data_IF_666238375925
#
_entry.id   IF_666238375925
#
_cell.length_a   1.000
_cell.length_b   1.000
_cell.length_c   1.000
_cell.angle_alpha   90.00
_cell.angle_beta   90.00
_cell.angle_gamma   90.00
#
_symmetry.space_group_name_H-M   'P 1'
#
loop_
_entity.id
_entity.type
_entity.pdbx_description
1 polymer ?
#
# COMPACT_ATOMS: atom_id res chain seq x y z
N UNK A 1 -19.23 -7.36 2.79
CA UNK A 1 -18.42 -5.41 1.63
C UNK A 1 -17.57 -5.45 2.93
N UNK A 2 -16.42 -5.87 2.65
CA UNK A 2 -14.92 -5.72 3.38
C UNK A 2 -14.67 -4.24 3.12
N UNK A 3 -14.51 -3.74 4.56
CA UNK A 3 -14.53 -2.13 4.21
C UNK A 3 -12.83 -1.78 3.91
N UNK A 4 -12.81 -0.11 3.68
CA UNK A 4 -11.67 0.32 3.59
C UNK A 4 -10.49 -0.64 4.40
N UNK A 5 -10.97 0.16 5.93
CA UNK A 5 -10.24 0.05 7.15
C UNK A 5 -9.34 -1.87 7.05
N UNK A 6 -10.45 -2.65 6.81
CA UNK A 6 -10.18 -4.36 6.57
C UNK A 6 -8.93 -4.58 5.82
N UNK A 7 -9.31 -3.28 4.32
CA UNK A 7 -7.92 -3.42 3.75
C UNK A 7 -6.93 -3.29 3.74
N UNK A 8 -6.68 -1.82 4.17
CA UNK A 8 -5.70 -1.87 5.04
C UNK A 8 -4.85 -2.61 6.31
N UNK A 9 -5.16 -3.24 6.47
CA UNK A 9 -5.11 -3.99 7.91
C UNK A 9 -4.67 -5.77 7.06
N UNK A 10 -5.36 -5.96 5.85
CA UNK A 10 -5.18 -7.06 5.45
C UNK A 10 -3.68 -6.65 4.24
N UNK A 11 -3.08 -5.51 3.92
CA UNK A 11 -2.17 -4.91 2.99
C UNK A 11 -1.10 -5.33 3.98
N UNK A 12 -1.17 -4.41 5.18
CA UNK A 12 -0.39 -4.35 6.51
C UNK A 12 0.27 -5.75 6.84
N UNK A 13 -0.88 -6.82 6.89
CA UNK A 13 -0.03 -7.74 7.53
C UNK A 13 0.65 -8.84 6.36
N UNK A 14 0.19 -8.08 4.89
CA UNK A 14 1.51 -8.88 4.27
C UNK A 14 2.76 -8.38 3.95
N UNK A 15 2.47 -6.94 4.09
CA UNK A 15 4.06 -6.44 4.20
C UNK A 15 4.76 -6.66 5.32
N UNK A 16 4.23 -6.16 6.25
CA UNK A 16 4.77 -6.87 7.37
C UNK A 16 5.50 -8.38 7.22
N UNK A 17 5.24 -9.12 6.61
CA UNK A 17 5.64 -10.48 6.19
C UNK A 17 6.87 -10.48 5.14
N UNK A 18 6.63 -9.39 4.81
CA UNK A 18 7.94 -9.17 3.54
C UNK A 18 8.90 -8.15 4.27
N UNK A 19 8.94 -7.72 5.52
CA UNK A 19 9.93 -6.93 5.86
C UNK A 19 9.77 -5.66 6.33
N UNK A 20 8.71 -5.17 5.82
CA UNK A 20 8.29 -3.15 6.08
C UNK A 20 7.74 -3.30 7.48
N UNK A 21 8.15 -2.42 7.63
CA UNK A 21 7.64 -1.47 8.84
C UNK A 21 6.27 -0.67 8.39
N UNK A 22 5.08 -0.72 9.18
CA UNK A 22 4.00 -0.51 8.67
C UNK A 22 3.11 0.06 9.81
N UNK A 23 2.17 1.17 9.36
CA UNK A 23 1.35 1.52 10.79
C UNK A 23 0.17 1.98 10.24
N UNK A 24 -1.07 0.79 10.54
CA UNK A 24 -2.42 0.91 10.15
C UNK A 24 -2.89 2.08 10.89
N UNK A 25 -3.58 2.92 10.01
CA UNK A 25 -4.46 3.69 10.81
C UNK A 25 -5.77 3.21 10.08
N UNK A 26 -6.87 4.23 10.58
CA UNK A 26 -8.40 4.29 9.99
C UNK A 26 -8.75 3.81 9.03
N UNK A 27 -8.20 4.82 7.97
CA UNK A 27 -8.67 4.93 6.17
C UNK A 27 -7.04 4.44 5.40
N UNK A 28 -5.79 4.50 6.36
CA UNK A 28 -4.45 4.83 5.35
C UNK A 28 -3.28 3.66 6.55
N UNK A 29 -2.36 3.38 5.53
CA UNK A 29 -1.52 2.67 6.12
C UNK A 29 -0.34 3.46 6.03
N UNK A 30 0.88 3.97 7.13
CA UNK A 30 2.29 4.48 6.65
C UNK A 30 2.84 2.79 6.62
N UNK A 31 3.88 3.11 5.50
CA UNK A 31 4.81 1.91 5.08
C UNK A 31 6.45 2.42 5.02
N UNK A 32 7.31 2.08 5.82
CA UNK A 32 8.42 1.95 6.16
C UNK A 32 9.26 1.39 5.26
N UNK A 33 10.34 1.15 4.59
CA UNK A 33 10.92 0.51 3.88
C UNK A 33 12.83 0.53 4.97
N UNK A 34 12.86 -0.46 6.37
CA UNK A 34 13.98 -0.26 7.15
C UNK A 34 15.15 -0.03 6.11
N UNK A 35 15.37 -1.02 5.36
CA UNK A 35 16.75 -1.16 4.63
C UNK A 35 16.39 -0.02 3.41
N UNK A 36 16.41 1.24 2.92
CA UNK A 36 15.52 1.71 1.57
C UNK A 36 17.60 1.86 1.35
N UNK A 37 17.45 1.44 0.08
CA UNK A 37 18.20 1.37 -1.50
C UNK A 37 18.28 2.55 -2.38
N UNK A 38 17.14 3.23 -2.44
CA UNK A 38 17.26 4.31 -3.02
C UNK A 38 16.67 5.50 -2.14
N UNK A 39 15.69 6.52 -3.04
CA UNK A 39 15.66 8.21 -2.06
C UNK A 39 14.68 7.69 -1.29
N UNK A 40 13.76 6.98 -1.94
CA UNK A 40 12.36 7.17 -0.68
C UNK A 40 12.48 5.87 0.12
N UNK A 41 12.16 6.09 1.42
CA UNK A 41 12.45 4.94 2.08
C UNK A 41 10.95 4.84 2.67
N UNK A 42 9.58 5.89 2.46
CA UNK A 42 8.27 5.68 3.77
C UNK A 42 7.66 6.20 2.40
N UNK A 43 6.13 5.98 2.25
CA UNK A 43 5.07 6.48 1.71
C UNK A 43 4.04 6.14 2.77
N UNK A 44 2.81 6.95 2.32
CA UNK A 44 1.65 6.12 3.27
C UNK A 44 0.49 6.06 1.94
N UNK A 45 -0.29 4.83 1.95
CA UNK A 45 -0.86 4.23 1.26
C UNK A 45 -2.73 4.45 1.83
N UNK A 46 -3.75 4.94 1.16
CA UNK A 46 -4.73 4.98 1.12
C UNK A 46 -6.00 4.44 0.35
N UNK A 47 -6.97 3.75 1.15
CA UNK A 47 -7.98 2.29 0.38
C UNK A 47 -8.94 3.27 0.45
N UNK A 48 -9.65 3.26 -1.19
CA UNK A 48 -10.79 4.57 -1.52
C UNK A 48 -11.15 3.77 -3.20
N UNK A 49 -12.61 3.80 -3.06
CA UNK A 49 -12.93 3.65 -4.51
C UNK A 49 -12.66 4.44 -5.37
N UNK A 50 -11.98 3.42 -6.27
CA UNK A 50 -12.05 3.90 -8.03
C UNK A 50 -13.01 4.11 -9.14
N UNK A 51 -13.26 5.60 -9.05
CA UNK A 51 -14.35 5.79 -9.64
C UNK A 51 -14.19 5.39 -11.01
N UNK A 52 -13.23 5.10 -11.97
CA UNK A 52 -12.99 4.39 -13.32
C UNK A 52 -12.77 3.02 -13.11
N UNK A 53 -12.77 2.42 -12.45
CA UNK A 53 -12.99 1.05 -12.15
C UNK A 53 -14.23 0.39 -11.32
N UNK A 54 -15.67 0.91 -11.78
CA UNK A 54 -16.62 0.72 -11.55
C UNK A 54 -16.68 0.61 -9.77
N UNK A 55 -16.10 1.86 -9.34
CA UNK A 55 -15.99 1.96 -7.78
C UNK A 55 -15.32 0.91 -6.61
N UNK A 56 -14.31 0.04 -7.46
CA UNK A 56 -13.98 -1.05 -6.53
C UNK A 56 -13.11 -0.54 -6.09
N UNK A 57 -12.87 -0.81 -4.87
CA UNK A 57 -11.96 -0.20 -3.44
C UNK A 57 -10.47 -0.60 -4.36
N UNK A 58 -9.33 0.48 -4.12
CA UNK A 58 -8.10 0.89 -4.63
C UNK A 58 -7.38 1.28 -3.43
N UNK A 59 -6.04 0.43 -3.77
CA UNK A 59 -4.35 1.34 -2.98
C UNK A 59 -3.98 2.69 -3.79
N UNK A 60 -3.74 3.89 -2.98
CA UNK A 60 -3.17 4.99 -3.79
C UNK A 60 -2.40 5.70 -2.94
N UNK A 61 -1.44 6.08 -3.40
CA UNK A 61 -0.35 6.72 -2.82
C UNK A 61 -0.99 8.32 -1.84
N UNK A 62 -0.37 8.84 -0.94
CA UNK A 62 -0.69 9.88 -0.44
C UNK A 62 -0.45 11.19 -1.60
N UNK A 63 0.20 11.01 -2.75
CA UNK A 63 0.07 12.09 -3.98
C UNK A 63 -0.89 11.61 -4.68
N UNK A 64 -1.76 10.72 -4.08
CA UNK A 64 -3.44 9.73 -4.99
C UNK A 64 -3.16 9.56 -6.50
N UNK A 65 -1.37 8.64 -6.83
CA UNK A 65 -1.29 7.78 -7.64
C UNK A 65 -2.19 6.23 -7.31
N UNK A 66 -2.64 5.47 -8.06
CA UNK A 66 -3.15 4.17 -8.20
C UNK A 66 -1.96 3.25 -8.10
N UNK A 67 -2.01 2.65 -6.92
CA UNK A 67 -1.14 1.28 -6.75
C UNK A 67 -2.12 0.16 -7.33
N UNK A 68 -2.62 0.13 -7.12
CA UNK A 68 -3.34 -1.72 -7.26
C UNK A 68 -4.75 -1.92 -7.05
N UNK A 69 -5.80 -2.58 -6.95
CA UNK A 69 -7.06 -3.13 -6.49
C UNK A 69 -6.82 -3.62 -5.11
N UNK A 70 -7.73 -3.49 -4.14
CA UNK A 70 -7.40 -3.56 -2.45
C UNK A 70 -7.69 -5.25 -2.40
N UNK A 71 -8.03 -5.96 -3.55
CA UNK A 71 -8.13 -7.39 -3.23
C UNK A 71 -7.05 -8.00 -3.64
N UNK A 72 -5.98 -7.09 -4.22
CA UNK A 72 -4.84 -7.94 -4.98
C UNK A 72 -3.57 -7.32 -4.28
N UNK A 73 -3.02 -8.00 -3.25
CA UNK A 73 -2.26 -7.54 -2.26
C UNK A 73 -1.06 -7.77 -2.93
N UNK A 74 -0.91 -8.57 -3.53
CA UNK A 74 0.38 -9.13 -4.59
C UNK A 74 1.29 -8.02 -5.59
N UNK A 75 0.37 -8.02 -6.19
CA UNK A 75 0.83 -6.36 -7.11
C UNK A 75 1.07 -5.07 -5.90
N UNK A 76 -0.15 -4.75 -5.10
CA UNK A 76 0.68 -3.88 -4.24
C UNK A 76 1.94 -3.71 -4.15
N UNK A 77 2.51 -4.97 -3.44
CA UNK A 77 3.31 -5.19 -2.97
C UNK A 77 4.67 -5.22 -3.45
N UNK A 78 4.59 -5.83 -4.99
CA UNK A 78 5.45 -5.66 -5.79
C UNK A 78 5.52 -4.06 -6.45
N UNK A 79 4.61 -3.22 -6.37
CA UNK A 79 4.88 -1.88 -6.97
C UNK A 79 5.75 -1.30 -5.51
N UNK A 80 5.45 -1.34 -4.28
CA UNK A 80 5.88 -0.99 -2.74
C UNK A 80 7.42 -1.24 -3.06
N UNK A 81 7.93 -2.45 -3.85
CA UNK A 81 9.13 -3.01 -3.73
C UNK A 81 9.53 -1.55 -4.66
N UNK A 82 9.34 -1.77 -5.73
CA UNK A 82 9.87 -0.59 -6.80
C UNK A 82 9.80 0.32 -6.37
N UNK A 83 8.86 1.13 -5.68
CA UNK A 83 8.31 2.39 -4.99
C UNK A 83 9.57 3.13 -3.83
N UNK A 84 9.47 1.79 -2.69
CA UNK A 84 10.27 2.49 -1.49
C UNK A 84 11.71 2.35 -1.61
N UNK A 85 12.43 2.22 -2.56
CA UNK A 85 13.51 1.78 -3.01
C UNK A 85 14.05 0.68 -2.97
N UNK A 86 13.93 -0.17 -3.02
CA UNK A 86 14.46 -1.38 -3.31
C UNK A 86 15.23 -1.54 -4.41
N UNK A 87 16.50 -1.17 -4.96
CA UNK A 87 17.35 -0.60 -5.56
C UNK A 87 17.71 -2.06 -5.90
N UNK A 88 17.80 -3.29 -7.01
CA UNK A 88 18.41 -4.12 -7.37
C UNK A 88 19.73 -4.70 -6.71
#
# INVERSE_FOLDING_TARGET
MTTPAARIEALAVHLKAHGYEVEPMSCCLAVRNPDPKGPLASDVLTCRPHEEDDGRLWFFTLSGDPVSEADNLTDALVWLKGHLGSRP
#
